data_IF_747105122981
#
_entry.id   IF_747105122981
#
_cell.length_a   1.000
_cell.length_b   1.000
_cell.length_c   1.000
_cell.angle_alpha   90.00
_cell.angle_beta   90.00
_cell.angle_gamma   90.00
#
_symmetry.space_group_name_H-M   'P 1'
#
loop_
_entity.id
_entity.type
_entity.pdbx_description
1 polymer ?
#
# COMPACT_ATOMS: atom_id res chain seq x y z
N UNK A 1 4.02 -1.34 30.91
CA UNK A 1 4.87 -0.12 30.33
C UNK A 1 4.27 -0.09 29.05
N UNK A 2 3.44 1.27 28.25
CA UNK A 2 2.77 1.49 27.16
C UNK A 2 3.47 1.31 26.13
N UNK A 3 3.67 -0.03 25.08
CA UNK A 3 4.01 0.43 23.84
C UNK A 3 3.54 1.20 23.01
N UNK A 4 4.21 2.32 22.73
CA UNK A 4 3.84 3.42 21.73
C UNK A 4 4.36 3.06 20.82
N UNK A 5 2.76 2.26 19.98
CA UNK A 5 3.32 2.39 18.61
C UNK A 5 3.60 3.17 17.79
N UNK A 6 5.37 2.84 17.64
CA UNK A 6 6.30 3.84 16.83
C UNK A 6 5.50 4.00 15.31
N UNK A 7 4.86 5.31 15.02
CA UNK A 7 4.41 5.43 13.78
C UNK A 7 5.56 5.27 13.10
N UNK A 8 5.51 4.61 12.06
CA UNK A 8 6.43 4.73 10.90
C UNK A 8 6.23 6.12 10.54
N UNK A 9 7.60 6.95 10.05
CA UNK A 9 7.52 8.01 9.70
C UNK A 9 7.05 8.34 8.90
N UNK A 10 6.90 8.73 8.05
CA UNK A 10 6.31 8.98 6.65
C UNK A 10 7.27 9.53 5.81
N UNK A 11 7.46 8.35 4.76
CA UNK A 11 8.57 8.39 4.20
C UNK A 11 8.24 9.84 3.22
N UNK A 12 9.29 10.58 3.21
CA UNK A 12 9.77 11.81 2.37
C UNK A 12 10.37 10.98 1.26
N UNK A 13 9.62 11.39 -0.21
CA UNK A 13 10.09 10.35 -1.15
C UNK A 13 10.83 12.03 -2.51
N UNK A 14 12.03 11.96 -2.35
CA UNK A 14 12.93 13.05 -3.01
C UNK A 14 13.93 12.88 -4.38
N UNK A 15 13.60 13.58 -5.35
CA UNK A 15 14.58 13.21 -6.55
C UNK A 15 15.42 14.72 -6.37
N UNK A 16 16.74 14.63 -6.34
CA UNK A 16 17.77 16.05 -6.76
C UNK A 16 16.81 16.71 -5.94
N UNK A 17 16.99 16.18 -3.90
CA UNK A 17 16.39 17.30 -2.82
C UNK A 17 15.09 17.84 -3.08
N UNK A 18 14.09 17.53 -4.33
CA UNK A 18 12.40 17.74 -4.09
C UNK A 18 11.74 16.43 -3.71
N UNK A 19 10.93 17.28 -3.43
CA UNK A 19 9.80 16.43 -2.73
C UNK A 19 8.95 15.75 -4.20
N UNK A 20 8.93 14.89 -4.22
CA UNK A 20 7.92 14.40 -5.15
C UNK A 20 6.69 13.15 -4.15
N UNK A 21 5.47 13.13 -5.14
CA UNK A 21 4.40 12.39 -4.28
C UNK A 21 4.43 10.98 -4.60
N UNK A 22 4.13 10.50 -3.07
CA UNK A 22 4.07 8.87 -3.26
C UNK A 22 2.89 8.46 -4.29
N UNK A 23 3.15 7.03 -4.70
CA UNK A 23 2.26 6.15 -5.09
C UNK A 23 0.97 6.78 -4.71
N UNK A 24 0.47 6.11 -2.99
CA UNK A 24 -0.64 6.37 -2.65
C UNK A 24 -0.97 7.76 -2.47
N UNK A 25 0.13 8.93 -2.65
CA UNK A 25 -0.59 9.77 -2.57
C UNK A 25 -1.50 10.52 -3.73
N UNK A 26 -0.77 10.01 -5.00
CA UNK A 26 -1.36 10.08 -6.36
C UNK A 26 -2.32 9.39 -6.57
N UNK A 27 -3.13 8.34 -6.03
CA UNK A 27 -3.88 7.43 -6.54
C UNK A 27 -5.19 7.98 -5.16
N UNK A 28 -4.62 8.35 -3.83
CA UNK A 28 -5.90 8.60 -3.05
C UNK A 28 -6.55 9.99 -4.08
N UNK A 29 -5.75 11.13 -4.16
CA UNK A 29 -6.54 11.81 -5.10
C UNK A 29 -7.26 11.56 -5.69
N UNK A 30 -7.99 10.55 -6.31
CA UNK A 30 -8.52 10.21 -7.43
C UNK A 30 -9.39 8.91 -7.37
N UNK A 31 -9.08 8.57 -6.12
CA UNK A 31 -10.00 7.93 -5.23
C UNK A 31 -11.34 7.86 -5.32
N UNK A 32 -12.11 6.65 -5.78
CA UNK A 32 -13.43 6.73 -5.35
C UNK A 32 -14.18 6.94 -4.01
N UNK A 33 -14.76 7.97 -3.51
CA UNK A 33 -14.76 7.94 -1.89
C UNK A 33 -16.44 7.62 -1.70
N UNK A 34 -17.25 7.27 -2.53
CA UNK A 34 -18.68 6.45 -2.43
C UNK A 34 -18.88 5.43 -1.59
N UNK A 35 -18.23 4.32 -1.64
CA UNK A 35 -18.23 3.59 -0.51
C UNK A 35 -17.75 3.76 0.73
N UNK A 36 -16.59 4.97 0.96
CA UNK A 36 -16.11 5.58 2.55
C UNK A 36 -17.29 6.30 2.85
N UNK A 37 -17.89 7.60 1.92
CA UNK A 37 -19.09 8.16 2.18
C UNK A 37 -20.13 7.62 3.20
N UNK A 38 -20.30 6.38 2.63
CA UNK A 38 -21.87 5.63 2.97
C UNK A 38 -21.12 5.37 4.42
N UNK A 39 -20.19 4.30 4.49
CA UNK A 39 -19.45 4.03 5.94
C UNK A 39 -19.47 4.78 6.59
N UNK A 40 -19.10 6.25 6.32
CA UNK A 40 -18.86 6.83 7.55
C UNK A 40 -19.78 7.51 7.45
N UNK A 41 -21.18 7.62 7.09
CA UNK A 41 -22.53 7.61 7.46
C UNK A 41 -23.41 6.59 8.63
N UNK A 42 -22.53 5.35 8.19
CA UNK A 42 -22.92 4.40 9.30
C UNK A 42 -22.47 4.53 10.30
N UNK A 43 -21.80 4.57 10.35
CA UNK A 43 -20.66 4.95 11.81
C UNK A 43 -21.24 6.15 12.78
N UNK A 44 -21.51 7.19 11.86
CA UNK A 44 -21.99 8.18 12.58
C UNK A 44 -23.53 8.04 12.85
N UNK A 45 -24.28 7.43 12.31
CA UNK A 45 -25.62 7.00 12.98
C UNK A 45 -25.18 5.84 14.11
N UNK A 46 -24.08 5.30 14.62
CA UNK A 46 -24.38 4.85 15.40
C UNK A 46 -23.54 5.67 16.83
N UNK A 47 -23.16 6.99 16.61
CA UNK A 47 -22.29 7.61 17.56
C UNK A 47 -21.24 7.78 17.64
N UNK A 48 -20.95 7.45 16.61
CA UNK A 48 -18.89 6.81 16.31
C UNK A 48 -18.18 7.59 15.62
N UNK A 49 -17.20 8.08 15.33
CA UNK A 49 -16.59 8.92 15.04
C UNK A 49 -15.49 8.05 13.84
N UNK A 50 -15.95 8.47 12.46
CA UNK A 50 -15.44 7.74 11.35
C UNK A 50 -14.17 7.67 11.40
N UNK A 51 -13.14 8.88 11.66
CA UNK A 51 -11.90 9.14 11.87
C UNK A 51 -11.41 8.17 12.54
N UNK A 52 -11.68 8.01 13.96
CA UNK A 52 -11.36 6.69 14.58
C UNK A 52 -11.52 5.43 14.41
N UNK A 53 -12.47 4.96 14.12
CA UNK A 53 -12.77 3.84 13.24
C UNK A 53 -11.53 3.56 11.98
N UNK A 54 -11.16 4.76 10.92
CA UNK A 54 -10.25 4.82 10.23
C UNK A 54 -9.10 4.66 10.69
N UNK A 55 -8.44 5.49 11.43
CA UNK A 55 -7.65 5.15 12.18
C UNK A 55 -6.74 3.87 12.77
N UNK A 56 -8.02 3.35 13.32
CA UNK A 56 -8.38 1.41 13.97
C UNK A 56 -7.77 0.88 12.97
N UNK A 57 -8.39 0.87 11.71
CA UNK A 57 -8.16 0.03 10.84
C UNK A 57 -6.68 0.17 9.79
N UNK A 58 -6.69 1.39 9.75
CA UNK A 58 -5.10 1.64 9.45
C UNK A 58 -4.20 1.12 10.37
N UNK A 59 -4.12 1.54 11.38
CA UNK A 59 -3.31 1.04 12.86
C UNK A 59 -3.17 -0.87 12.16
N UNK A 60 -4.32 -1.46 12.64
CA UNK A 60 -3.86 -2.85 12.25
C UNK A 60 -3.45 -3.23 10.39
N UNK A 61 -3.64 -2.69 9.79
CA UNK A 61 -3.00 -2.47 8.40
C UNK A 61 -1.46 -2.19 8.67
N UNK A 62 -0.79 -1.54 9.43
CA UNK A 62 0.39 -1.10 9.81
C UNK A 62 1.34 -1.87 10.44
N UNK A 63 0.28 -2.82 11.45
CA UNK A 63 0.80 -3.73 12.49
C UNK A 63 0.86 -5.15 11.86
N UNK A 64 0.60 -5.01 10.66
CA UNK A 64 0.24 -6.57 9.78
C UNK A 64 1.45 -6.27 9.14
N UNK A 65 1.91 -5.03 8.72
CA UNK A 65 3.43 -5.21 7.39
C UNK A 65 4.36 -5.38 8.84
N UNK A 66 4.68 -4.52 9.67
CA UNK A 66 5.89 -4.38 10.48
C UNK A 66 5.65 -6.27 10.93
N UNK A 67 4.52 -6.94 11.66
CA UNK A 67 4.88 -8.37 11.89
C UNK A 67 5.37 -9.12 10.73
N UNK A 68 4.70 -8.84 9.78
CA UNK A 68 4.94 -9.56 8.57
C UNK A 68 6.64 -9.84 7.89
N UNK A 69 6.86 -8.47 8.20
CA UNK A 69 8.64 -7.77 7.93
C UNK A 69 9.48 -8.50 8.89
N UNK A 70 9.07 -7.99 10.47
CA UNK A 70 9.87 -8.66 11.41
C UNK A 70 9.53 -10.62 11.22
N UNK A 71 9.00 -10.75 10.81
CA UNK A 71 8.91 -12.87 11.01
C UNK A 71 9.49 -13.02 9.42
N UNK A 72 9.49 -12.33 8.39
CA UNK A 72 10.72 -12.67 6.98
C UNK A 72 11.68 -12.36 7.46
N UNK A 73 12.04 -11.29 8.46
CA UNK A 73 13.84 -11.64 8.61
C UNK A 73 14.12 -12.33 9.73
N UNK A 74 13.24 -13.30 10.07
CA UNK A 74 13.64 -14.31 11.09
C UNK A 74 13.73 -13.17 12.59
N UNK A 75 13.76 -12.18 12.78
CA UNK A 75 13.40 -11.40 14.01
C UNK A 75 12.45 -12.27 15.03
N UNK A 76 12.60 -11.89 16.25
CA UNK A 76 12.03 -11.57 17.31
C UNK A 76 11.03 -10.70 17.93
N UNK A 77 9.74 -11.24 17.97
CA UNK A 77 8.37 -10.43 17.93
C UNK A 77 8.01 -11.21 18.73
N UNK A 78 6.71 -10.35 19.40
CA UNK A 78 5.63 -10.87 20.77
C UNK A 78 4.63 -10.95 19.99
N UNK A 79 4.01 -12.41 20.43
CA UNK A 79 1.96 -12.30 19.62
C UNK A 79 1.43 -10.95 19.78
N UNK A 80 0.86 -10.39 18.86
CA UNK A 80 -0.19 -8.97 18.66
C UNK A 80 -1.02 -9.39 20.09
N UNK A 81 -1.15 -8.79 20.94
CA UNK A 81 -2.93 -8.87 21.87
C UNK A 81 -3.94 -8.53 21.30
N UNK A 82 -4.44 -7.51 20.44
CA UNK A 82 -5.35 -7.42 19.51
C UNK A 82 -5.70 -8.19 18.66
N UNK A 83 -6.67 -9.13 18.96
CA UNK A 83 -7.28 -9.87 17.81
C UNK A 83 -7.66 -10.03 16.15
N UNK A 84 -7.49 -8.70 15.83
CA UNK A 84 -7.69 -8.07 14.48
C UNK A 84 -6.43 -8.49 13.79
N UNK A 85 -5.71 -8.07 14.36
CA UNK A 85 -3.75 -8.08 14.27
C UNK A 85 -3.34 -9.11 14.19
N UNK A 86 -4.19 -10.07 15.34
CA UNK A 86 -3.82 -11.93 15.32
C UNK A 86 -4.22 -12.37 14.18
N UNK A 87 -5.98 -12.58 13.91
CA UNK A 87 -5.92 -12.63 12.87
C UNK A 87 -5.40 -12.44 11.52
N UNK A 88 -5.19 -11.58 11.43
CA UNK A 88 -4.38 -11.15 10.12
C UNK A 88 -3.21 -11.45 9.86
N UNK A 89 -2.36 -11.62 10.73
CA UNK A 89 -1.22 -12.36 11.12
C UNK A 89 -1.03 -13.74 11.15
N UNK A 90 -1.77 -14.77 11.33
CA UNK A 90 -1.84 -16.07 11.63
C UNK A 90 -2.69 -15.90 10.02
N UNK A 91 -3.21 -16.08 9.44
CA UNK A 91 -3.56 -16.10 8.11
C UNK A 91 -2.14 -15.37 7.30
N UNK A 92 -1.81 -14.83 7.44
CA UNK A 92 -0.23 -14.48 6.66
C UNK A 92 0.93 -15.56 7.03
N UNK A 93 0.82 -15.89 8.22
CA UNK A 93 1.73 -17.29 8.35
C UNK A 93 1.48 -18.57 8.01
N UNK A 94 0.04 -18.68 7.82
CA UNK A 94 -0.20 -19.99 7.35
C UNK A 94 0.28 -19.73 5.44
N UNK A 95 -0.20 -18.84 5.17
CA UNK A 95 0.09 -18.45 3.46
C UNK A 95 1.73 -18.41 3.72
N UNK A 96 2.51 -18.12 4.41
CA UNK A 96 3.95 -17.75 4.12
C UNK A 96 4.67 -19.23 4.08
N UNK A 97 3.95 -19.90 5.07
CA UNK A 97 4.65 -21.25 5.51
C UNK A 97 4.32 -22.22 4.47
N UNK A 98 3.05 -21.91 3.61
CA UNK A 98 2.84 -22.69 2.47
C UNK A 98 3.50 -22.47 0.81
N UNK A 99 4.14 -21.31 1.23
CA UNK A 99 5.00 -20.78 0.10
C UNK A 99 6.42 -21.25 0.18
N UNK A 100 7.38 -21.73 -0.63
CA UNK A 100 8.65 -21.86 -0.41
C UNK A 100 9.35 -20.27 -1.17
N UNK A 101 8.75 -19.18 -0.70
CA UNK A 101 9.43 -17.75 -1.62
C UNK A 101 11.08 -17.51 -1.06
N UNK A 102 11.75 -17.89 -1.84
CA UNK A 102 13.19 -16.82 -1.45
C UNK A 102 13.27 -15.44 -1.70
N UNK A 103 13.07 -14.64 -0.56
CA UNK A 103 13.48 -13.52 -0.04
C UNK A 103 14.28 -13.00 -0.97
N UNK A 104 14.17 -11.66 -1.75
CA UNK A 104 15.03 -10.93 -2.15
C UNK A 104 15.44 -9.83 -1.39
N UNK A 105 13.99 -8.72 -0.93
CA UNK A 105 13.81 -7.43 -0.02
C UNK A 105 12.58 -7.47 0.64
N UNK A 106 12.26 -6.62 1.64
CA UNK A 106 11.10 -6.45 2.74
C UNK A 106 11.26 -4.75 2.34
N UNK A 107 10.33 -3.97 2.60
CA UNK A 107 10.02 -2.49 2.76
C UNK A 107 10.83 -2.01 2.08
N UNK A 108 11.64 -2.11 0.67
CA UNK A 108 12.53 -1.21 0.04
C UNK A 108 11.73 0.50 -0.66
N UNK A 109 12.48 1.06 -0.32
CA UNK A 109 12.17 2.76 -0.60
C UNK A 109 12.95 3.31 -2.53
N UNK A 110 11.93 3.60 -2.87
CA UNK A 110 12.23 3.69 -4.32
C UNK A 110 11.90 5.20 -4.71
N UNK A 111 12.53 5.71 -6.13
CA UNK A 111 12.17 6.76 -6.95
C UNK A 111 11.84 6.94 -7.90
N UNK A 112 11.32 7.16 -8.87
CA UNK A 112 11.30 7.50 -10.39
C UNK A 112 11.73 8.89 -10.97
N UNK A 113 12.24 8.82 -11.47
CA UNK A 113 13.18 9.87 -11.92
C UNK A 113 12.65 10.50 -13.00
N UNK A 114 12.14 9.40 -14.34
CA UNK A 114 11.43 9.52 -15.42
C UNK A 114 10.06 10.05 -15.28
N UNK A 115 9.29 9.26 -13.95
CA UNK A 115 7.99 10.17 -13.70
C UNK A 115 7.65 10.93 -12.36
N UNK A 116 8.71 11.15 -11.91
CA UNK A 116 8.68 11.89 -10.88
C UNK A 116 8.03 11.61 -9.11
N UNK A 117 7.51 10.36 -8.91
CA UNK A 117 6.84 9.46 -7.88
C UNK A 117 8.26 8.99 -7.16
N UNK A 118 7.45 8.56 -5.88
CA UNK A 118 8.05 7.70 -4.98
C UNK A 118 7.16 6.37 -4.55
N UNK A 119 7.70 5.36 -3.54
CA UNK A 119 7.63 3.92 -3.13
C UNK A 119 7.84 3.70 -2.74
N UNK A 120 7.06 2.31 -1.77
CA UNK A 120 7.73 1.51 -0.81
C UNK A 120 6.72 0.47 -1.12
N UNK A 121 7.64 -0.87 -1.65
CA UNK A 121 6.34 -2.05 -2.02
C UNK A 121 6.42 -2.54 -0.89
N UNK A 122 5.99 -3.50 -0.70
CA UNK A 122 5.94 -4.46 0.76
C UNK A 122 7.36 -5.30 0.40
N UNK A 123 6.87 -6.54 -0.32
CA UNK A 123 8.13 -7.70 -0.64
C UNK A 123 8.07 -8.19 -2.12
N UNK A 124 9.76 -7.96 -2.29
CA UNK A 124 10.01 -8.90 -3.20
C UNK A 124 10.48 -9.92 -3.04
N UNK A 125 10.20 -11.61 -3.44
CA UNK A 125 10.21 -12.87 -3.63
C UNK A 125 10.73 -13.05 -4.71
N UNK A 126 11.40 -14.57 -5.10
CA UNK A 126 11.97 -14.97 -5.97
C UNK A 126 12.74 -14.31 -7.79
N UNK A 127 13.40 -12.94 -6.81
CA UNK A 127 13.55 -11.98 -7.74
C UNK A 127 12.35 -11.69 -8.87
N UNK A 128 11.86 -11.66 -8.66
CA UNK A 128 10.66 -10.85 -9.82
C UNK A 128 8.96 -11.41 -9.79
N UNK A 129 8.76 -11.13 -8.49
CA UNK A 129 7.76 -11.85 -7.89
C UNK A 129 7.27 -10.61 -6.87
N UNK A 130 6.76 -9.85 -7.65
CA UNK A 130 6.18 -8.61 -6.50
C UNK A 130 4.84 -8.89 -5.34
N UNK A 131 4.87 -8.88 -4.21
CA UNK A 131 4.01 -9.14 -3.05
C UNK A 131 3.47 -7.94 -2.42
N UNK A 132 2.11 -7.86 -2.47
CA UNK A 132 1.70 -6.65 -1.26
C UNK A 132 0.19 -7.07 -0.28
N UNK A 133 0.84 -6.56 1.14
CA UNK A 133 -0.51 -6.76 1.89
C UNK A 133 -1.53 -6.45 2.03
N UNK A 134 -2.73 -6.68 2.26
CA UNK A 134 -3.74 -6.06 2.35
C UNK A 134 -4.43 -6.62 3.36
N UNK A 135 -4.94 -5.44 4.54
CA UNK A 135 -6.15 -6.10 5.31
C UNK A 135 -7.72 -5.42 5.03
N UNK A 136 -7.66 -4.93 3.87
CA UNK A 136 -9.45 -4.34 3.29
C UNK A 136 -10.23 -5.25 3.66
N UNK A 137 -11.23 -5.15 3.29
CA UNK A 137 -13.08 -5.94 3.07
C UNK A 137 -12.88 -6.65 1.85
N UNK A 138 -12.01 -6.03 0.79
CA UNK A 138 -11.88 -6.77 -0.41
C UNK A 138 -10.22 -6.57 -0.94
N UNK A 139 -10.49 -6.80 -2.38
CA UNK A 139 -9.42 -6.44 -3.20
C UNK A 139 -10.20 -5.86 -4.11
N UNK A 140 -9.55 -4.52 -4.53
CA UNK A 140 -9.66 -3.30 -4.88
C UNK A 140 -8.83 -2.96 -6.63
N UNK A 141 -9.52 -2.47 -7.27
CA UNK A 141 -9.01 -2.00 -9.08
C UNK A 141 -7.67 -1.01 -8.23
N UNK A 142 -7.31 0.14 -7.82
CA UNK A 142 -6.61 0.78 -7.30
C UNK A 142 -5.17 -0.02 -6.91
N UNK A 143 -5.35 -1.26 -5.47
CA UNK A 143 -3.90 -2.00 -5.61
C UNK A 143 -3.88 -2.41 -7.14
N UNK A 144 -4.14 -2.80 -8.19
CA UNK A 144 -3.19 -2.99 -8.97
C UNK A 144 -2.74 -2.43 -9.76
N UNK A 145 -3.32 -0.94 -9.72
CA UNK A 145 -2.36 0.45 -10.22
C UNK A 145 -1.42 0.74 -9.07
N UNK A 146 -1.44 0.22 -7.85
CA UNK A 146 -0.54 0.72 -6.58
C UNK A 146 0.57 -0.39 -7.34
N UNK A 147 0.27 -1.37 -7.41
CA UNK A 147 1.20 -2.80 -7.62
C UNK A 147 2.03 -2.66 -9.12
N UNK A 148 1.51 -1.74 -9.88
CA UNK A 148 1.97 -1.41 -11.35
C UNK A 148 2.98 -0.76 -11.64
N UNK A 149 2.63 0.43 -10.51
CA UNK A 149 3.57 1.44 -10.21
C UNK A 149 4.92 1.26 -9.13
N UNK A 150 4.72 -0.18 -8.21
CA UNK A 150 5.76 -0.12 -7.54
C UNK A 150 6.67 -1.26 -8.85
N UNK A 151 5.92 -2.23 -9.15
CA UNK A 151 6.82 -3.30 -10.56
C UNK A 151 7.86 -1.82 -11.12
N UNK A 152 7.20 -0.80 -11.32
CA UNK A 152 8.17 0.09 -12.24
C UNK A 152 8.92 1.03 -11.76
N UNK A 153 8.97 1.18 -10.41
CA UNK A 153 9.94 1.85 -9.70
C UNK A 153 11.05 0.67 -9.29
N UNK A 154 10.82 -0.59 -9.25
CA UNK A 154 11.93 -1.60 -9.27
C UNK A 154 12.78 -2.09 -10.32
N UNK A 155 11.82 -1.63 -11.58
CA UNK A 155 12.19 -1.79 -12.64
C UNK A 155 13.15 -0.57 -12.94
N UNK A 156 13.13 0.40 -13.05
CA UNK A 156 14.06 1.59 -13.02
C UNK A 156 15.17 1.65 -12.17
N UNK A 157 14.99 1.14 -10.84
CA UNK A 157 16.46 1.56 -9.70
C UNK A 157 16.76 -0.29 -9.92
N UNK A 158 16.49 -1.08 -10.02
CA UNK A 158 17.22 -2.22 -9.68
C UNK A 158 17.87 -2.88 -11.43
N UNK A 159 17.01 -2.19 -12.57
CA UNK A 159 17.13 -2.79 -13.53
C UNK A 159 16.85 -4.47 -13.84
N UNK A 160 15.81 -4.84 -12.80
CA UNK A 160 14.85 -6.04 -12.28
C UNK A 160 13.59 -5.73 -13.00
N UNK A 161 12.90 -7.12 -14.16
CA UNK A 161 11.67 -7.10 -14.65
C UNK A 161 11.08 -7.72 -13.79
N UNK A 162 9.62 -7.26 -13.29
CA UNK A 162 8.49 -7.87 -12.42
C UNK A 162 7.74 -8.86 -13.30
N UNK A 163 7.61 -10.05 -13.48
CA UNK A 163 6.88 -11.05 -13.98
C UNK A 163 5.36 -11.12 -13.65
N UNK A 164 5.29 -11.39 -12.00
CA UNK A 164 4.81 -11.53 -11.32
C UNK A 164 4.09 -10.48 -10.31
N UNK A 165 2.62 -9.93 -9.85
CA UNK A 165 2.21 -9.10 -8.92
C UNK A 165 1.18 -10.11 -8.11
N UNK A 166 1.63 -10.03 -7.00
CA UNK A 166 0.50 -11.04 -6.23
C UNK A 166 -0.01 -10.04 -4.97
N UNK A 167 -1.19 -9.94 -4.53
CA UNK A 167 -2.41 -8.94 -3.54
C UNK A 167 -2.92 -10.14 -2.77
N UNK A 168 -1.77 -10.31 -1.55
CA UNK A 168 -2.64 -11.08 -0.49
C UNK A 168 -3.55 -10.05 0.53
N UNK A 169 -4.38 -10.49 0.73
CA UNK A 169 -5.55 -9.84 1.76
C UNK A 169 -5.68 -11.12 2.85
N UNK A 170 -5.31 -10.45 3.66
CA UNK A 170 -5.65 -10.96 5.38
C UNK A 170 -6.86 -10.44 5.88
N UNK A 171 -7.86 -11.15 6.08
CA UNK A 171 -8.92 -9.99 6.75
C UNK A 171 -8.64 -9.60 8.27
N UNK A 172 -9.49 -8.96 8.63
CA UNK A 172 -9.35 -8.66 10.03
C UNK A 172 -10.56 -9.58 10.89
N UNK A 173 -11.26 -9.92 10.27
CA UNK A 173 -12.46 -10.75 10.50
C UNK A 173 -12.48 -12.15 10.30
N UNK A 174 -13.06 -13.24 11.05
CA UNK A 174 -12.89 -14.62 10.51
C UNK A 174 -13.10 -15.31 9.19
N UNK A 175 -13.17 -14.39 8.12
CA UNK A 175 -13.17 -14.60 6.13
C UNK A 175 -11.84 -14.94 5.97
N UNK A 176 -12.18 -15.76 4.77
CA UNK A 176 -11.18 -16.39 4.12
C UNK A 176 -9.88 -15.34 3.47
N UNK A 177 -8.60 -15.25 3.63
CA UNK A 177 -8.11 -15.25 2.98
C UNK A 177 -8.32 -15.01 1.37
N UNK A 178 -7.97 -14.02 0.67
CA UNK A 178 -8.05 -13.50 -0.72
C UNK A 178 -6.33 -13.62 -1.16
N UNK A 179 -6.07 -13.64 -2.28
CA UNK A 179 -4.91 -14.38 -2.95
C UNK A 179 -5.45 -13.76 -4.60
N UNK A 180 -4.83 -12.79 -5.13
CA UNK A 180 -4.73 -12.42 -6.84
C UNK A 180 -3.68 -12.70 -7.22
N UNK A 181 -3.05 -13.09 -8.59
CA UNK A 181 -1.98 -13.01 -8.95
C UNK A 181 -2.46 -12.05 -10.21
N UNK A 182 -1.41 -11.29 -10.40
CA UNK A 182 -1.43 -10.68 -12.29
C UNK A 182 -0.20 -10.60 -12.92
N UNK A 183 -0.44 -10.70 -14.01
CA UNK A 183 0.92 -10.71 -15.13
C UNK A 183 1.57 -9.54 -15.18
N UNK A 184 2.78 -9.60 -15.83
CA UNK A 184 3.19 -8.58 -16.34
C UNK A 184 2.12 -7.69 -17.37
N UNK A 185 1.44 -7.99 -18.29
CA UNK A 185 0.52 -7.46 -19.19
C UNK A 185 -0.45 -7.18 -18.28
N UNK A 186 -0.67 -7.39 -17.71
CA UNK A 186 -2.03 -6.59 -16.48
C UNK A 186 -1.12 -5.66 -15.93
N UNK A 187 -0.09 -5.72 -15.14
CA UNK A 187 0.96 -4.60 -14.70
C UNK A 187 1.07 -3.67 -15.56
N UNK A 188 1.23 -4.04 -16.99
CA UNK A 188 1.62 -2.62 -18.10
C UNK A 188 0.27 -1.90 -18.48
N UNK A 189 -0.69 -2.99 -18.65
CA UNK A 189 -1.79 -2.19 -18.81
C UNK A 189 -2.41 -0.85 -17.38
N UNK A 190 -2.20 -1.71 -16.48
CA UNK A 190 -2.37 -0.81 -14.91
C UNK A 190 -1.72 0.21 -14.85
N UNK A 191 -0.26 0.27 -15.08
CA UNK A 191 0.30 0.89 -15.33
C UNK A 191 0.26 2.61 -16.28
N UNK A 192 -0.51 2.27 -17.39
CA UNK A 192 -0.63 3.16 -18.59
C UNK A 192 -1.67 4.03 -17.37
N UNK A 193 -2.34 3.43 -16.81
CA UNK A 193 -3.90 3.94 -16.10
C UNK A 193 -2.74 5.05 -15.01
N UNK A 194 -2.26 4.47 -14.20
CA UNK A 194 -1.27 5.23 -13.28
C UNK A 194 -1.09 6.31 -14.29
N UNK A 195 0.08 6.29 -15.57
CA UNK A 195 0.59 7.62 -16.20
C UNK A 195 -0.70 8.46 -16.09
N UNK A 196 -1.76 8.26 -16.26
CA UNK A 196 -2.74 9.61 -17.03
C UNK A 196 -2.66 10.05 -15.08
N UNK A 197 -3.41 9.35 -14.61
CA UNK A 197 -3.27 9.99 -12.95
C UNK A 197 -1.90 10.91 -12.52
N UNK A 198 -0.48 10.21 -12.47
CA UNK A 198 0.17 11.06 -12.47
C UNK A 198 0.14 12.48 -13.30
N UNK A 199 -0.20 12.29 -14.35
CA UNK A 199 0.11 13.72 -15.08
C UNK A 199 -1.15 14.62 -14.78
N UNK A 200 -2.51 13.95 -14.44
CA UNK A 200 -3.87 14.53 -13.72
C UNK A 200 -3.60 15.07 -12.67
N UNK A 201 -2.46 14.19 -11.57
CA UNK A 201 -2.14 15.16 -10.16
C UNK A 201 -1.50 16.25 -9.96
N UNK A 202 -0.60 16.63 -11.41
CA UNK A 202 0.35 17.97 -11.51
C UNK A 202 -0.77 18.73 -12.33
N UNK A 203 -1.36 18.33 -12.78
CA UNK A 203 -2.39 19.54 -13.69
C UNK A 203 -3.24 20.25 -12.72
N UNK A 204 -4.41 19.50 -11.90
CA UNK A 204 -4.81 19.84 -10.79
C UNK A 204 -3.76 20.24 -9.44
N UNK A 205 -2.78 20.16 -9.69
CA UNK A 205 -1.93 21.05 -8.31
C UNK A 205 -1.89 22.61 -9.42
N UNK A 206 -1.57 22.65 -10.64
CA UNK A 206 -1.29 23.71 -11.55
C UNK A 206 -1.98 24.57 -11.25
N UNK A 207 -3.64 24.03 -11.59
CA UNK A 207 -4.85 24.50 -11.32
C UNK A 207 -5.29 25.15 -10.12
N UNK A 208 -4.92 24.12 -9.07
CA UNK A 208 -5.34 24.75 -7.84
C UNK A 208 -4.25 26.23 -7.34
N UNK A 209 -3.18 26.40 -7.64
CA UNK A 209 -2.08 27.36 -7.62
C UNK A 209 -2.83 28.70 -8.53
N UNK A 210 -3.44 28.45 -9.68
CA UNK A 210 -3.85 29.53 -10.81
C UNK A 210 -5.07 30.39 -9.85
N UNK A 211 -6.15 29.41 -9.33
CA UNK A 211 -7.37 29.93 -8.48
C UNK A 211 -6.53 30.57 -7.34
N UNK A 212 -6.01 29.89 -6.23
CA UNK A 212 -5.30 30.79 -5.19
C UNK A 212 -4.68 31.83 -6.02
N UNK A 213 -4.25 32.37 -7.03
CA UNK A 213 -3.39 33.83 -7.34
C UNK A 213 -4.48 34.70 -8.00
N UNK A 214 -5.40 34.10 -8.35
CA UNK A 214 -6.38 35.27 -8.62
C UNK A 214 -7.57 35.66 -7.35
N UNK A 215 -7.49 35.07 -6.31
CA UNK A 215 -8.53 35.38 -5.46
C UNK A 215 -7.93 35.95 -4.43
N UNK A 216 -6.66 36.65 -4.61
CA UNK A 216 -6.32 37.89 -3.86
C UNK A 216 -6.57 38.86 -5.01
#
# INVERSE_FOLDING_TARGET
MHNESKKMPTVDYKIDNKKVPSVTTILGRFKNATGLLIWANQIGLKGQLYQDELKKAGDIGTALHDLAEIHIKEEYYELPQDEKVRNCFNQFLEWWDNNNYKVTWTEKHFCSEKYLYGGTPDLLVNENILVDFKTSKGIYSDYLVQGSAYAKLIEENENRKIDKFIICRFPKDNSQTEIKEFSKEDLDNAFSYFKLLRKAFDLDKQINKLIKAKGK
#
